data_IF_987876908729
#
_entry.id   IF_987876908729
#
_cell.length_a   1.000
_cell.length_b   1.000
_cell.length_c   1.000
_cell.angle_alpha   90.00
_cell.angle_beta   90.00
_cell.angle_gamma   90.00
#
_symmetry.space_group_name_H-M   'P 1'
#
loop_
_entity.id
_entity.type
_entity.pdbx_description
1 polymer ?
#
# COMPACT_ATOMS: atom_id res chain seq x y z
N UNK A 1 8.11 -14.29 11.29
CA UNK A 1 9.10 -13.87 11.97
C UNK A 1 8.12 -13.39 13.39
N UNK A 2 9.38 -13.42 14.47
CA UNK A 2 9.27 -13.15 15.92
C UNK A 2 10.42 -12.82 16.48
N UNK A 3 10.13 -11.74 17.27
CA UNK A 3 11.58 -11.03 17.94
C UNK A 3 12.39 -10.87 17.12
N UNK A 4 12.53 -10.58 15.54
CA UNK A 4 12.73 -10.08 14.82
C UNK A 4 13.70 -11.30 13.94
N UNK A 5 13.37 -12.62 14.21
CA UNK A 5 13.91 -13.56 13.80
C UNK A 5 12.80 -14.45 12.82
N UNK A 6 13.06 -15.26 11.33
CA UNK A 6 12.32 -16.37 11.24
C UNK A 6 12.26 -17.21 12.08
N UNK A 7 11.28 -17.62 12.36
CA UNK A 7 10.65 -19.16 13.26
C UNK A 7 10.17 -19.87 12.04
N UNK A 8 9.24 -19.89 11.30
CA UNK A 8 8.93 -20.34 10.20
C UNK A 8 8.79 -19.87 8.75
N UNK A 9 9.29 -20.80 8.11
CA UNK A 9 9.52 -20.45 6.53
C UNK A 9 9.06 -21.75 5.80
N UNK A 10 8.21 -21.61 4.92
CA UNK A 10 7.37 -23.33 3.96
C UNK A 10 7.56 -22.49 2.55
N UNK A 11 7.94 -23.20 1.08
CA UNK A 11 7.36 -23.04 0.20
C UNK A 11 6.81 -24.14 -0.44
N UNK A 12 5.96 -23.94 -1.07
CA UNK A 12 5.43 -24.94 -2.44
C UNK A 12 5.38 -24.81 -3.85
N UNK A 13 5.38 -25.87 -4.55
CA UNK A 13 4.90 -25.97 -5.96
C UNK A 13 6.60 -25.68 -6.75
N UNK A 14 7.32 -25.93 -6.21
CA UNK A 14 9.01 -24.98 -6.84
C UNK A 14 9.55 -23.86 -5.95
N UNK A 15 8.81 -23.20 -5.96
CA UNK A 15 9.11 -21.42 -5.23
C UNK A 15 10.16 -21.62 -4.08
N UNK A 16 10.79 -20.71 -3.63
CA UNK A 16 12.38 -20.25 -3.00
C UNK A 16 11.84 -19.03 -2.47
N UNK A 17 12.98 -18.94 -1.24
CA UNK A 17 12.91 -17.92 -0.79
C UNK A 17 13.02 -16.18 -1.97
N UNK A 18 14.03 -16.80 -2.44
CA UNK A 18 14.11 -15.24 -3.89
C UNK A 18 13.13 -15.32 -4.73
N UNK A 19 12.21 -15.96 -5.00
CA UNK A 19 11.03 -15.31 -5.63
C UNK A 19 10.36 -14.55 -5.19
N UNK A 20 9.97 -13.58 -6.10
CA UNK A 20 9.16 -12.30 -5.88
C UNK A 20 7.84 -12.73 -6.24
N UNK A 21 6.91 -11.63 -5.60
CA UNK A 21 5.48 -12.29 -5.60
C UNK A 21 5.40 -10.76 -5.65
N UNK A 22 3.87 -10.97 -6.72
CA UNK A 22 2.53 -9.24 -7.09
C UNK A 22 2.32 -9.91 -5.91
N UNK A 23 2.66 -7.99 -5.30
CA UNK A 23 1.65 -8.44 -3.65
C UNK A 23 0.76 -7.68 -3.78
N UNK A 24 -0.11 -7.42 -5.22
CA UNK A 24 -1.70 -6.67 -5.46
C UNK A 24 -1.70 -5.72 -4.44
N UNK A 25 -2.48 -5.47 -3.94
CA UNK A 25 -3.47 -4.64 -2.84
C UNK A 25 -2.16 -4.37 -1.50
N UNK A 26 -1.40 -5.12 -1.22
CA UNK A 26 -0.56 -4.91 -0.14
C UNK A 26 0.33 -3.37 -0.31
N UNK A 27 0.64 -3.26 -1.65
CA UNK A 27 1.19 -2.34 -2.18
C UNK A 27 0.99 -0.97 -1.98
N UNK A 28 -0.57 -0.81 -1.20
CA UNK A 28 -1.21 0.65 -0.86
C UNK A 28 -0.70 0.62 0.51
N UNK A 29 -0.08 -0.18 1.16
CA UNK A 29 0.64 0.14 2.94
C UNK A 29 2.00 0.47 2.51
N UNK A 30 2.70 0.01 1.59
CA UNK A 30 4.07 0.25 0.96
C UNK A 30 3.74 1.86 0.38
N UNK A 31 2.94 2.24 -0.18
CA UNK A 31 2.44 3.49 -0.78
C UNK A 31 2.30 4.69 0.48
N UNK A 32 1.69 4.36 1.21
CA UNK A 32 1.69 4.90 2.43
C UNK A 32 2.44 5.45 3.41
N UNK A 33 3.72 4.19 3.45
CA UNK A 33 4.89 4.23 4.30
C UNK A 33 5.67 5.34 3.72
N UNK A 34 6.24 5.64 2.48
CA UNK A 34 6.44 6.49 1.47
C UNK A 34 5.86 7.46 1.67
N UNK A 35 4.85 7.97 1.81
CA UNK A 35 4.20 9.36 1.99
C UNK A 35 4.92 9.88 3.64
N UNK A 36 4.82 8.86 4.24
CA UNK A 36 4.93 8.83 6.29
C UNK A 36 6.42 9.56 5.87
N UNK A 37 7.11 8.52 5.03
CA UNK A 37 8.82 9.02 5.09
C UNK A 37 8.87 10.61 4.27
N UNK A 38 8.34 10.73 3.09
CA UNK A 38 8.40 11.96 2.31
C UNK A 38 7.78 12.96 2.88
N UNK A 39 6.88 13.03 4.20
CA UNK A 39 6.60 13.71 5.55
C UNK A 39 7.69 13.93 6.05
N UNK A 40 8.22 13.32 6.65
CA UNK A 40 9.59 13.24 7.74
C UNK A 40 10.98 13.86 6.84
N UNK A 41 10.85 13.77 5.77
CA UNK A 41 12.14 14.41 4.69
C UNK A 41 11.71 15.62 4.07
N UNK A 42 10.23 16.17 4.90
CA UNK A 42 10.04 18.01 4.33
C UNK A 42 9.46 17.49 3.00
N UNK A 43 9.26 16.83 2.02
CA UNK A 43 8.98 16.49 0.90
C UNK A 43 7.60 17.04 0.46
N UNK A 44 6.75 16.67 1.38
CA UNK A 44 5.58 16.93 1.81
C UNK A 44 4.95 17.56 2.85
N UNK A 45 4.63 18.20 2.93
CA UNK A 45 4.17 19.21 4.14
C UNK A 45 3.59 18.48 5.21
N UNK A 46 2.38 17.92 5.02
CA UNK A 46 1.35 17.28 6.39
C UNK A 46 0.32 16.49 5.57
N UNK A 47 -0.07 15.60 6.14
CA UNK A 47 -1.65 14.36 5.68
C UNK A 47 -2.85 15.87 5.18
N UNK A 48 -2.81 16.68 5.87
CA UNK A 48 -3.71 17.91 5.68
C UNK A 48 -2.83 18.68 4.10
N UNK A 49 -2.06 18.54 3.61
CA UNK A 49 -1.76 19.43 2.59
C UNK A 49 -3.21 19.24 1.41
N UNK A 50 -3.41 20.13 0.99
CA UNK A 50 -4.27 20.14 -0.61
C UNK A 50 -3.28 19.19 -1.61
N UNK A 51 -4.66 18.31 -2.53
CA UNK A 51 -4.18 17.55 -3.18
C UNK A 51 -3.82 18.36 -4.57
N UNK A 52 -4.52 19.32 -5.15
CA UNK A 52 -4.50 19.95 -6.06
C UNK A 52 -2.89 21.47 -5.87
N UNK A 53 -2.41 21.36 -4.83
CA UNK A 53 -1.05 21.79 -4.62
C UNK A 53 -0.04 21.15 -5.35
N UNK A 54 -0.48 19.26 -5.57
CA UNK A 54 0.95 18.83 -6.22
C UNK A 54 0.11 18.46 -7.98
N UNK A 55 -0.97 18.96 -8.63
CA UNK A 55 -1.15 19.41 -9.77
C UNK A 55 -1.94 20.28 -10.13
N UNK A 56 -1.44 21.18 -10.19
CA UNK A 56 -2.07 23.05 -10.70
C UNK A 56 -2.37 23.27 -11.53
N UNK A 57 -1.94 22.43 -13.00
CA UNK A 57 -3.10 21.76 -14.31
C UNK A 57 -4.05 21.36 -13.86
N UNK A 58 -4.55 20.62 -13.11
CA UNK A 58 -5.92 20.11 -12.36
C UNK A 58 -7.02 21.15 -11.73
N UNK A 59 -6.25 22.35 -11.26
CA UNK A 59 -6.91 23.53 -11.10
C UNK A 59 -8.09 23.96 -11.65
N UNK A 60 -7.37 24.25 -12.54
CA UNK A 60 -7.68 25.48 -13.78
C UNK A 60 -9.67 24.44 -14.44
N UNK A 61 -9.32 23.17 -13.95
CA UNK A 61 -10.42 22.43 -14.70
C UNK A 61 -11.11 22.21 -13.15
N UNK A 62 -11.24 22.91 -11.86
CA UNK A 62 -11.92 22.51 -11.16
C UNK A 62 -13.10 23.22 -10.87
N UNK A 63 -14.35 22.79 -11.51
CA UNK A 63 -15.67 23.64 -11.28
C UNK A 63 -15.88 23.19 -10.02
N UNK A 64 -15.19 22.27 -9.78
CA UNK A 64 -15.81 21.86 -8.18
C UNK A 64 -15.00 21.84 -7.05
N UNK A 65 -15.91 22.52 -6.36
CA UNK A 65 -15.11 23.62 -4.99
C UNK A 65 -14.71 22.37 -3.43
N UNK A 66 -15.62 21.50 -4.03
CA UNK A 66 -14.89 20.36 -3.29
C UNK A 66 -13.58 19.52 -3.45
N UNK A 67 -13.12 19.57 -4.60
CA UNK A 67 -11.60 19.23 -4.86
C UNK A 67 -10.83 20.15 -4.01
N UNK A 68 -11.13 21.49 -4.20
CA UNK A 68 -10.09 22.46 -3.58
C UNK A 68 -9.45 21.67 -2.06
N UNK A 69 -11.02 21.21 -1.27
CA UNK A 69 -10.68 20.55 0.30
C UNK A 69 -9.93 19.28 0.10
N UNK A 70 -10.07 18.61 -0.53
CA UNK A 70 -9.13 17.42 -0.68
C UNK A 70 -8.15 17.03 -0.32
N UNK A 71 -7.38 16.66 0.64
CA UNK A 71 -6.12 16.50 1.19
C UNK A 71 -5.78 15.04 0.90
N UNK A 72 -4.06 14.86 1.03
CA UNK A 72 -3.45 13.35 1.51
C UNK A 72 -4.30 12.41 2.33
N UNK A 73 -4.91 13.12 3.15
CA UNK A 73 -5.31 12.13 4.54
C UNK A 73 -6.73 11.68 3.95
N UNK A 74 -7.31 12.40 2.93
CA UNK A 74 -8.64 11.53 2.62
C UNK A 74 -7.91 10.73 1.58
N UNK A 75 -7.12 10.64 0.74
CA UNK A 75 -6.37 9.69 0.25
C UNK A 75 -6.04 8.33 0.81
N UNK A 76 -5.33 8.82 1.84
CA UNK A 76 -4.94 8.03 2.94
C UNK A 76 -5.81 7.15 3.70
N UNK A 77 -6.88 7.51 4.04
CA UNK A 77 -8.01 7.06 4.75
C UNK A 77 -9.01 6.32 3.67
N UNK A 78 -8.99 6.51 2.82
CA UNK A 78 -10.31 6.48 1.61
C UNK A 78 -11.45 7.14 1.92
N UNK A 79 -11.41 8.14 2.01
CA UNK A 79 -12.75 9.25 2.40
C UNK A 79 -12.46 10.36 0.88
N UNK A 80 -12.07 10.12 0.07
CA UNK A 80 -11.91 11.55 -1.09
C UNK A 80 -12.86 10.13 -1.94
N UNK A 81 -14.31 11.22 -1.79
CA UNK A 81 -15.48 11.16 -2.67
C UNK A 81 -15.22 10.74 -4.48
N UNK A 82 -15.34 9.80 -4.84
CA UNK A 82 -15.45 9.41 -6.27
C UNK A 82 -16.55 9.50 -7.19
N UNK A 83 -16.96 9.78 -8.43
CA UNK A 83 -17.80 10.02 -9.18
C UNK A 83 -18.95 7.78 -9.24
N UNK A 84 -18.05 7.39 -9.07
CA UNK A 84 -18.76 5.64 -9.14
C UNK A 84 -18.89 5.39 -7.48
N UNK A 85 -20.65 4.94 -8.06
CA UNK A 85 -21.17 4.37 -6.35
C UNK A 85 -20.61 3.00 -6.21
N UNK A 86 -20.49 1.83 -6.90
CA UNK A 86 -20.02 0.62 -6.69
C UNK A 86 -18.86 0.11 -6.45
N UNK A 87 -18.25 0.30 -7.77
CA UNK A 87 -16.56 -0.05 -8.05
C UNK A 87 -15.90 1.00 -8.91
N UNK A 88 -14.55 1.09 -8.66
CA UNK A 88 -13.49 1.63 -9.73
C UNK A 88 -13.63 1.23 -10.96
N UNK A 89 -13.67 2.37 -11.95
CA UNK A 89 -14.08 1.93 -13.86
C UNK A 89 -12.99 1.35 -13.87
N UNK A 90 -11.89 0.38 -13.49
CA UNK A 90 -10.62 0.10 -13.98
C UNK A 90 -10.62 -0.21 -15.36
N UNK A 91 -11.99 -0.59 -16.12
CA UNK A 91 -11.99 -1.09 -17.51
C UNK A 91 -11.21 0.74 -18.46
N UNK A 92 -12.24 1.49 -17.43
CA UNK A 92 -11.88 2.70 -18.35
C UNK A 92 -10.66 3.35 -18.17
N UNK A 93 -10.24 3.34 -16.76
CA UNK A 93 -8.89 4.20 -15.66
C UNK A 93 -7.36 2.93 -17.13
N UNK A 94 -7.58 1.66 -17.55
CA UNK A 94 -7.02 1.13 -18.40
C UNK A 94 -6.52 1.49 -19.52
N UNK A 95 -7.61 1.94 -20.29
CA UNK A 95 -8.02 2.68 -21.38
C UNK A 95 -7.04 4.28 -21.82
N UNK A 96 -6.58 4.62 -20.10
CA UNK A 96 -6.35 6.13 -20.21
C UNK A 96 -5.33 6.79 -20.74
N UNK A 97 -4.53 6.97 -21.58
CA UNK A 97 -3.27 7.61 -21.52
C UNK A 97 -2.42 8.00 -20.15
N UNK A 98 -3.61 8.74 -20.11
CA UNK A 98 -3.05 9.77 -18.31
C UNK A 98 -4.29 9.47 -17.44
N UNK A 99 -3.79 8.06 -16.47
CA UNK A 99 -4.16 7.86 -14.96
C UNK A 99 -4.33 9.12 -14.20
N UNK A 100 -3.34 9.34 -13.84
CA UNK A 100 -3.60 10.56 -12.59
C UNK A 100 -4.69 11.52 -13.15
N UNK A 101 -4.63 12.12 -14.45
CA UNK A 101 -5.37 13.41 -14.62
C UNK A 101 -7.02 12.69 -14.48
N UNK A 102 -7.47 11.61 -15.72
CA UNK A 102 -7.94 10.84 -15.45
C UNK A 102 -9.13 10.66 -13.81
N UNK A 103 -8.39 10.31 -13.00
CA UNK A 103 -8.41 10.15 -11.73
C UNK A 103 -8.95 11.06 -10.47
N UNK A 104 -7.66 12.48 -11.00
CA UNK A 104 -8.27 13.58 -10.60
C UNK A 104 -9.75 14.08 -11.01
N UNK A 105 -10.05 14.14 -12.51
CA UNK A 105 -11.41 14.35 -13.20
C UNK A 105 -12.58 13.51 -12.33
N UNK A 106 -12.04 12.68 -12.13
CA UNK A 106 -13.37 11.39 -11.40
C UNK A 106 -13.17 12.38 -9.67
N UNK A 107 -12.55 12.62 -9.28
CA UNK A 107 -12.99 13.35 -7.44
C UNK A 107 -13.52 14.19 -7.72
N UNK A 108 -14.76 14.17 -6.69
CA UNK A 108 -15.33 15.30 -6.04
C UNK A 108 -16.95 15.45 -6.83
N UNK A 109 -16.91 14.58 -8.01
CA UNK A 109 -18.06 14.78 -8.71
C UNK A 109 -19.36 14.08 -7.91
N UNK A 110 -19.24 13.17 -7.10
CA UNK A 110 -20.52 12.80 -6.28
C UNK A 110 -19.62 11.65 -5.14
N UNK A 111 -20.64 11.29 -4.34
CA UNK A 111 -20.26 11.03 -2.86
C UNK A 111 -20.38 12.03 -1.88
N UNK A 112 -20.27 11.66 -0.88
CA UNK A 112 -19.88 12.66 0.47
C UNK A 112 -18.64 12.64 0.83
N UNK A 113 -17.98 13.37 1.30
CA UNK A 113 -16.53 13.29 1.70
C UNK A 113 -16.56 13.23 3.02
N UNK A 114 -15.85 12.08 3.59
CA UNK A 114 -15.39 11.50 4.83
C UNK A 114 -16.29 10.10 4.76
N UNK A 115 -16.89 9.55 3.74
CA UNK A 115 -17.45 8.44 4.09
C UNK A 115 -16.58 7.56 3.13
N UNK A 116 -16.38 6.17 3.68
CA UNK A 116 -15.12 5.09 3.46
C UNK A 116 -15.44 4.91 2.47
N UNK A 117 -14.61 4.82 0.82
CA UNK A 117 -14.84 3.83 -0.56
C UNK A 117 -13.14 3.52 -0.73
N UNK A 118 -13.21 1.84 -0.64
CA UNK A 118 -12.34 1.48 -1.21
C UNK A 118 -12.12 1.34 -2.77
N UNK A 119 -11.00 2.46 -2.95
CA UNK A 119 -10.49 2.12 -4.39
C UNK A 119 -9.13 1.97 -4.16
N UNK A 120 -8.28 1.88 -5.23
CA UNK A 120 -6.75 1.84 -5.95
C UNK A 120 -6.53 3.26 -6.02
N UNK A 121 -7.19 4.18 -6.83
CA UNK A 121 -6.73 5.39 -7.73
C UNK A 121 -6.29 6.71 -6.40
N UNK A 122 -6.66 6.09 -5.06
CA UNK A 122 -6.21 7.15 -4.32
C UNK A 122 -4.40 6.60 -4.01
N UNK A 123 -4.16 5.23 -3.85
CA UNK A 123 -3.15 5.09 -3.41
C UNK A 123 -2.23 5.24 -4.97
N UNK A 124 -2.87 5.30 -6.16
CA UNK A 124 -1.91 6.14 -7.12
C UNK A 124 -1.55 7.06 -7.22
N UNK A 125 -2.67 8.23 -6.72
CA UNK A 125 -2.57 9.90 -6.65
C UNK A 125 -1.86 9.89 -5.55
N UNK A 126 -1.48 9.30 -4.47
CA UNK A 126 -0.22 9.09 -3.68
C UNK A 126 1.33 8.98 -3.98
N UNK A 127 1.07 7.53 -4.90
CA UNK A 127 2.43 7.85 -5.88
C UNK A 127 2.72 8.62 -7.08
N UNK A 128 1.78 9.37 -7.37
CA UNK A 128 2.10 10.64 -8.45
C UNK A 128 2.34 11.78 -7.34
N UNK A 129 1.64 11.71 -6.25
CA UNK A 129 1.97 13.09 -5.29
C UNK A 129 3.86 12.72 -4.66
N UNK A 130 4.13 11.65 -4.25
CA UNK A 130 5.44 10.99 -4.18
C UNK A 130 6.14 11.44 -5.30
N UNK A 131 6.19 11.12 -6.55
CA UNK A 131 6.51 11.33 -7.67
C UNK A 131 7.22 12.73 -7.87
N UNK A 132 5.93 13.54 -7.90
CA UNK A 132 6.19 15.01 -8.39
C UNK A 132 7.18 15.83 -7.28
N UNK A 133 6.67 15.59 -5.61
CA UNK A 133 7.26 16.14 -4.46
C UNK A 133 8.57 15.72 -4.64
N UNK A 134 9.06 14.47 -4.65
CA UNK A 134 10.82 14.46 -4.91
C UNK A 134 11.43 14.79 -5.72
N UNK A 135 10.61 14.74 -7.00
CA UNK A 135 11.25 14.77 -8.15
C UNK A 135 12.03 13.14 -9.00
N UNK A 136 11.61 12.16 -7.94
CA UNK A 136 11.95 10.74 -8.07
C UNK A 136 11.17 9.93 -8.47
N UNK A 137 11.13 8.39 -9.30
CA UNK A 137 9.86 7.80 -9.27
C UNK A 137 9.62 7.40 -8.03
N UNK A 138 8.29 6.59 -7.60
CA UNK A 138 8.72 6.45 -6.33
C UNK A 138 8.89 4.99 -6.28
N UNK A 139 9.75 4.11 -7.29
CA UNK A 139 10.72 3.18 -6.92
C UNK A 139 11.60 3.57 -6.78
N UNK A 140 12.38 4.80 -7.04
CA UNK A 140 13.71 5.21 -6.55
C UNK A 140 13.51 5.92 -5.25
N UNK A 141 12.76 6.35 -5.30
CA UNK A 141 12.25 6.76 -4.05
C UNK A 141 12.44 5.91 -2.49
N UNK A 142 11.68 4.56 -3.05
CA UNK A 142 11.07 3.76 -2.27
C UNK A 142 12.77 2.97 -2.02
N UNK A 143 13.33 2.66 -3.19
CA UNK A 143 14.97 2.60 -2.88
C UNK A 143 15.50 3.09 -2.39
N UNK A 144 15.40 4.57 -2.12
CA UNK A 144 17.00 5.09 -1.13
C UNK A 144 16.08 5.35 0.43
N UNK A 145 14.99 5.17 0.65
CA UNK A 145 14.27 5.71 1.81
C UNK A 145 13.86 4.37 2.63
N UNK A 146 13.82 3.31 2.03
CA UNK A 146 13.18 2.25 2.86
C UNK A 146 13.78 1.27 2.12
N UNK A 147 13.68 0.42 1.02
CA UNK A 147 14.33 -0.37 0.94
C UNK A 147 15.63 -1.12 1.30
N UNK A 148 16.90 0.02 0.89
CA UNK A 148 18.00 -0.71 1.26
C UNK A 148 18.10 -0.24 2.55
N UNK A 149 17.60 0.26 3.78
CA UNK A 149 17.80 0.65 4.61
C UNK A 149 17.20 -1.01 5.40
N UNK A 150 16.25 -1.97 4.62
CA UNK A 150 15.56 -3.37 5.08
C UNK A 150 16.31 -4.36 3.96
N UNK A 151 17.31 -4.16 3.63
CA UNK A 151 17.75 -4.73 2.76
C UNK A 151 17.04 -5.48 1.73
N UNK A 152 16.24 -5.17 1.27
CA UNK A 152 15.70 -5.11 -0.20
C UNK A 152 16.88 -5.43 -1.05
N UNK A 153 16.73 -6.64 -1.94
CA UNK A 153 16.97 -5.99 -3.21
C UNK A 153 16.67 -5.28 -4.46
N UNK A 154 17.24 -5.14 -5.53
CA UNK A 154 16.97 -4.14 -6.59
C UNK A 154 15.50 -4.96 -7.33
N UNK A 155 14.54 -3.39 -7.27
CA UNK A 155 13.36 -3.65 -7.92
C UNK A 155 13.37 -3.15 -9.55
N UNK A 156 13.33 -3.59 -10.15
CA UNK A 156 13.07 -2.89 -11.25
C UNK A 156 11.86 -2.34 -12.14
N UNK A 157 12.06 -1.56 -12.74
CA UNK A 157 10.60 -0.86 -13.00
C UNK A 157 10.26 -1.75 -14.48
N UNK A 158 8.99 -1.92 -14.29
CA UNK A 158 8.40 -2.83 -15.37
C UNK A 158 6.83 -1.96 -16.03
N UNK A 159 6.97 -1.98 -17.38
CA UNK A 159 6.21 -1.30 -18.34
C UNK A 159 5.57 -2.63 -18.97
N UNK A 160 4.01 -2.30 -18.86
CA UNK A 160 3.11 -3.05 -19.45
C UNK A 160 3.00 -2.71 -20.98
N UNK A 161 2.08 -3.67 -21.64
CA UNK A 161 2.72 -3.76 -22.82
C UNK A 161 1.14 -3.23 -23.47
N UNK A 162 -0.06 -3.36 -22.48
CA UNK A 162 -1.71 -3.60 -23.07
C UNK A 162 -2.57 -3.43 -21.79
N UNK A 163 -2.01 -3.46 -20.97
CA UNK A 163 -2.44 -3.13 -19.16
C UNK A 163 -3.87 -4.08 -19.54
N UNK A 164 -3.78 -5.11 -20.06
CA UNK A 164 -5.22 -6.15 -19.75
C UNK A 164 -5.26 -6.55 -18.39
N UNK A 165 -6.33 -7.26 -18.54
CA UNK A 165 -6.57 -7.91 -17.10
C UNK A 165 -5.95 -9.08 -16.99
N UNK A 166 -5.53 -10.41 -17.46
CA UNK A 166 -4.43 -11.06 -17.97
C UNK A 166 -3.21 -10.80 -17.99
N UNK A 167 -2.57 -9.41 -17.96
CA UNK A 167 -1.23 -8.58 -18.03
C UNK A 167 -1.20 -8.25 -16.47
N UNK A 168 -1.91 -7.44 -15.72
CA UNK A 168 -2.10 -6.89 -14.24
C UNK A 168 -2.11 -7.86 -13.72
N UNK A 169 -2.94 -9.05 -14.02
CA UNK A 169 -3.15 -10.37 -12.78
C UNK A 169 -2.35 -11.03 -13.12
N UNK A 170 -1.42 -11.42 -14.18
CA UNK A 170 -0.59 -12.26 -14.87
C UNK A 170 1.02 -12.67 -13.58
N UNK A 171 0.79 -14.15 -14.10
CA UNK A 171 2.27 -14.62 -13.15
C UNK A 171 4.11 -13.79 -13.65
N UNK A 172 3.71 -12.89 -14.68
CA UNK A 172 5.15 -12.19 -15.41
C UNK A 172 5.15 -10.98 -14.69
N UNK A 173 4.91 -10.62 -13.74
CA UNK A 173 4.93 -9.61 -13.26
C UNK A 173 6.09 -9.60 -12.29
N UNK A 174 7.13 -9.21 -12.52
CA UNK A 174 8.70 -9.17 -11.38
C UNK A 174 9.13 -8.02 -10.97
N UNK A 175 8.91 -6.72 -11.27
CA UNK A 175 9.17 -5.75 -10.46
C UNK A 175 7.86 -4.88 -10.14
N UNK A 176 8.60 -3.52 -10.15
CA UNK A 176 7.27 -2.35 -9.95
C UNK A 176 6.60 -2.15 -11.61
N UNK A 177 5.44 -2.17 -11.42
CA UNK A 177 4.39 -1.32 -12.36
C UNK A 177 4.30 -0.37 -12.98
N UNK A 178 4.69 0.00 -13.76
CA UNK A 178 4.77 1.91 -14.01
C UNK A 178 3.28 1.75 -14.93
N UNK A 179 2.36 3.11 -14.79
CA UNK A 179 1.62 3.40 -15.68
C UNK A 179 1.81 4.05 -17.41
N UNK A 180 0.81 4.20 -17.94
CA UNK A 180 1.38 5.37 -19.15
C UNK A 180 1.93 6.00 -19.17
N UNK A 181 1.95 7.08 -17.92
CA UNK A 181 3.16 8.32 -18.17
C UNK A 181 4.37 7.78 -17.00
N UNK A 182 4.75 6.77 -16.86
CA UNK A 182 5.75 5.86 -16.14
C UNK A 182 6.05 6.45 -14.73
N UNK A 183 4.91 6.65 -13.90
CA UNK A 183 4.40 6.56 -12.41
C UNK A 183 4.17 5.53 -12.15
N UNK A 184 5.06 4.71 -11.14
CA UNK A 184 4.79 3.30 -10.63
C UNK A 184 3.00 3.39 -9.84
N UNK A 185 2.33 2.12 -10.13
CA UNK A 185 1.18 1.91 -9.33
C UNK A 185 0.96 2.04 -8.40
N UNK A 186 0.42 2.84 -7.42
CA UNK A 186 0.67 2.40 -6.04
C UNK A 186 -0.43 1.93 -5.28
N UNK A 187 -1.83 1.45 -6.10
CA UNK A 187 -2.62 1.03 -5.29
C UNK A 187 -2.20 -0.90 -5.49
N UNK A 188 -0.97 -1.34 -6.97
CA UNK A 188 -0.76 -2.67 -6.92
C UNK A 188 0.72 -2.52 -7.64
N UNK A 189 0.69 -3.68 -8.02
CA UNK A 189 1.98 -3.68 -9.22
C UNK A 189 3.31 -4.01 -8.48
N UNK A 190 3.78 -4.09 -7.20
CA UNK A 190 4.93 -4.00 -6.55
C UNK A 190 5.05 -5.42 -6.26
N UNK A 191 6.46 -5.94 -6.81
CA UNK A 191 6.88 -7.18 -6.49
C UNK A 191 7.89 -7.02 -5.44
N UNK A 192 7.34 -8.16 -4.38
CA UNK A 192 8.67 -8.77 -2.94
C UNK A 192 8.39 -9.74 -3.24
N UNK A 193 9.56 -10.16 -2.04
CA UNK A 193 10.05 -11.55 -1.58
C UNK A 193 9.39 -11.77 -0.56
N UNK A 194 8.66 -12.85 0.06
CA UNK A 194 8.37 -12.94 1.19
C UNK A 194 9.08 -12.48 2.54
N UNK A 195 10.16 -12.73 2.29
CA UNK A 195 11.09 -12.07 3.52
C UNK A 195 11.06 -10.74 3.30
N UNK A 196 11.00 -9.69 2.85
CA UNK A 196 11.18 -8.12 2.47
C UNK A 196 9.85 -8.38 2.96
N UNK A 197 8.62 -8.70 2.38
CA UNK A 197 7.16 -8.52 3.82
C UNK A 197 7.60 -8.77 4.55
N UNK A 198 8.04 -9.91 5.26
CA UNK A 198 8.14 -9.90 6.81
C UNK A 198 9.14 -8.63 7.31
N UNK A 199 10.72 -8.55 6.75
CA UNK A 199 11.17 -7.24 7.15
C UNK A 199 10.03 -5.47 7.33
N UNK A 200 9.55 -5.51 6.38
CA UNK A 200 8.57 -4.27 6.26
C UNK A 200 7.50 -4.29 7.17
N UNK A 201 6.76 -5.77 7.92
CA UNK A 201 5.74 -5.69 8.99
C UNK A 201 6.63 -5.57 9.87
N UNK A 202 8.05 -6.22 10.41
CA UNK A 202 8.85 -6.03 11.46
C UNK A 202 9.01 -4.47 11.65
N UNK A 203 9.61 -3.86 10.96
CA UNK A 203 9.38 -2.39 10.57
C UNK A 203 8.72 -1.58 11.61
N UNK A 204 7.11 -1.82 11.08
CA UNK A 204 5.89 -1.37 11.98
C UNK A 204 5.48 -1.87 13.09
N UNK A 205 6.35 -3.04 13.31
CA UNK A 205 6.09 -3.36 14.73
C UNK A 205 7.37 -3.00 15.99
N UNK A 206 8.42 -2.69 14.98
CA UNK A 206 9.56 -1.94 15.31
C UNK A 206 9.42 -0.28 15.98
N UNK A 207 8.58 0.38 15.72
CA UNK A 207 8.19 1.82 15.75
C UNK A 207 8.65 2.24 14.47
N UNK A 208 9.67 1.48 13.13
CA UNK A 208 9.53 2.72 12.39
C UNK A 208 11.32 2.60 12.19
N UNK A 209 11.68 1.65 12.98
CA UNK A 209 13.49 1.49 13.26
C UNK A 209 13.88 0.05 12.96
N UNK A 210 14.71 0.29 12.13
CA UNK A 210 15.88 -0.83 11.50
C UNK A 210 17.36 -0.52 12.05
N UNK A 211 17.58 -1.91 12.66
CA UNK A 211 19.54 -1.46 13.34
C UNK A 211 19.53 -0.28 13.74
N UNK A 212 18.82 0.11 14.92
CA UNK A 212 18.63 1.13 15.68
C UNK A 212 18.67 2.97 14.72
N UNK A 213 17.79 2.39 13.61
CA UNK A 213 17.94 3.88 12.80
C UNK A 213 16.63 4.10 12.38
N UNK A 214 16.34 5.50 12.78
CA UNK A 214 14.79 5.75 12.31
C UNK A 214 14.77 6.04 10.84
N UNK A 215 13.53 4.97 10.18
CA UNK A 215 13.78 4.70 8.59
C UNK A 215 11.79 5.69 8.49
N UNK A 216 10.98 5.27 9.12
CA UNK A 216 9.62 6.05 9.33
C UNK A 216 9.92 6.43 10.81
N UNK A 217 8.92 7.75 11.32
CA UNK A 217 9.06 8.48 12.73
C UNK A 217 7.67 7.54 12.82
N UNK A 218 7.91 7.11 14.35
CA UNK A 218 7.32 6.61 15.18
C UNK A 218 5.89 7.53 15.35
N UNK A 219 5.42 8.43 14.80
CA UNK A 219 4.63 9.59 14.88
C UNK A 219 4.03 8.64 13.96
N UNK A 220 4.13 8.62 12.64
CA UNK A 220 3.72 8.05 11.38
C UNK A 220 3.08 6.75 11.38
N UNK A 221 4.35 5.89 12.17
CA UNK A 221 3.59 4.76 12.66
C UNK A 221 2.16 4.15 13.49
N UNK A 222 2.20 5.55 14.33
CA UNK A 222 1.19 5.59 15.43
C UNK A 222 -0.23 5.88 14.25
N UNK A 223 -0.24 7.07 13.81
CA UNK A 223 -1.36 7.66 13.15
C UNK A 223 -1.76 6.78 12.24
N UNK A 224 -0.78 6.47 11.21
CA UNK A 224 -1.05 5.66 10.48
C UNK A 224 -2.12 3.89 10.59
N UNK A 225 -1.66 3.53 12.03
CA UNK A 225 -2.27 2.87 12.26
C UNK A 225 -3.03 2.81 13.54
N UNK A 226 -3.45 4.24 13.20
CA UNK A 226 -5.42 4.33 13.68
C UNK A 226 -6.10 4.36 13.61
N UNK A 227 -7.30 3.98 13.68
CA UNK A 227 -8.27 3.57 13.57
C UNK A 227 -8.91 5.47 13.09
N UNK A 228 -9.18 5.29 11.13
CA UNK A 228 -9.60 7.00 10.84
C UNK A 228 -10.84 6.39 10.36
N UNK A 229 -11.21 5.23 10.17
CA UNK A 229 -12.66 4.86 9.22
C UNK A 229 -12.92 3.33 9.28
N UNK A 230 -13.88 2.94 9.79
CA UNK A 230 -14.63 1.71 10.03
C UNK A 230 -13.38 0.62 10.50
N UNK A 231 -12.69 -0.59 9.71
CA UNK A 231 -11.45 -1.18 10.32
C UNK A 231 -10.18 -0.67 9.60
N UNK A 232 -10.02 0.77 9.33
CA UNK A 232 -9.28 0.84 8.51
C UNK A 232 -8.27 2.62 9.07
N UNK A 233 -6.86 2.05 8.74
CA UNK A 233 -5.87 2.97 9.31
C UNK A 233 -5.45 4.21 8.26
N UNK A 234 -4.57 4.21 7.69
CA UNK A 234 -3.67 4.88 6.74
C UNK A 234 -3.34 3.58 5.65
N UNK A 235 -4.17 3.25 4.93
CA UNK A 235 -4.20 2.45 4.30
C UNK A 235 -3.64 0.76 4.75
N UNK A 236 -3.63 0.65 6.02
CA UNK A 236 -3.79 -0.95 6.71
C UNK A 236 -4.57 -0.92 7.16
N UNK A 237 -5.37 -2.35 7.02
CA UNK A 237 -6.32 -2.52 8.02
C UNK A 237 -6.55 -2.90 9.09
N UNK A 238 -7.60 -2.94 10.31
CA UNK A 238 -7.23 -2.66 11.38
C UNK A 238 -8.39 -4.34 12.11
N UNK A 239 -7.84 -5.09 12.96
CA UNK A 239 -8.73 -5.98 13.09
C UNK A 239 -8.51 -6.24 14.58
N UNK A 240 -9.68 -6.89 15.33
CA UNK A 240 -9.41 -6.83 16.73
C UNK A 240 -10.57 -8.33 16.90
N UNK A 241 -10.02 -8.88 17.54
CA UNK A 241 -10.88 -10.93 17.45
C UNK A 241 -10.61 -11.30 18.44
N UNK A 242 -11.13 -11.98 19.65
CA UNK A 242 -10.50 -12.68 20.96
C UNK A 242 -9.97 -11.63 21.64
N UNK A 243 -9.68 -10.43 21.84
CA UNK A 243 -9.11 -9.51 22.48
C UNK A 243 -7.57 -9.70 21.35
N UNK A 244 -7.29 -10.00 20.36
CA UNK A 244 -6.16 -9.79 19.91
C UNK A 244 -5.91 -8.47 18.67
N UNK A 245 -5.48 -7.41 19.08
CA UNK A 245 -5.83 -6.59 18.11
C UNK A 245 -3.71 -7.13 16.79
N UNK A 246 -4.49 -6.88 15.46
CA UNK A 246 -4.05 -7.07 14.93
C UNK A 246 -3.91 -5.82 13.43
N UNK A 247 -2.69 -5.63 13.13
CA UNK A 247 -3.12 -4.84 11.81
C UNK A 247 -2.43 -5.30 10.79
N UNK A 248 -3.06 -4.98 9.26
CA UNK A 248 -2.65 -6.47 8.72
C UNK A 248 -2.73 -5.39 7.04
N UNK A 249 -1.86 -5.71 6.25
CA UNK A 249 -2.00 -5.14 4.51
C UNK A 249 -2.82 -6.69 3.85
N UNK A 250 -3.13 -6.18 2.96
CA UNK A 250 -4.40 -7.28 2.30
C UNK A 250 -4.39 -7.23 1.04
N UNK A 251 -4.51 -8.51 0.32
CA UNK A 251 -3.83 -8.40 -1.26
C UNK A 251 -5.31 -9.61 -1.99
N UNK A 252 -5.76 -9.19 -3.07
CA UNK A 252 -6.27 -10.16 -3.58
C UNK A 252 -5.70 -12.04 -4.02
N UNK A 253 -6.63 -12.63 -4.10
CA UNK A 253 -5.78 -13.80 -4.24
C UNK A 253 -5.44 -14.66 -2.59
N UNK A 254 -5.23 -13.95 -1.76
CA UNK A 254 -4.81 -14.67 -0.24
C UNK A 254 -3.71 -14.16 0.14
N UNK A 255 -3.38 -13.12 -0.68
CA UNK A 255 -1.65 -12.22 -0.06
C UNK A 255 -2.03 -11.52 1.25
N UNK A 256 -1.48 -11.57 1.96
CA UNK A 256 -1.29 -11.22 3.50
C UNK A 256 -0.04 -10.59 4.14
N UNK A 257 -0.15 -9.42 4.78
CA UNK A 257 0.98 -9.28 5.93
C UNK A 257 0.17 -9.09 6.88
N UNK A 258 0.42 -9.89 7.92
CA UNK A 258 -0.43 -9.71 9.22
C UNK A 258 0.64 -9.17 10.15
N UNK A 259 0.63 -8.71 11.35
CA UNK A 259 1.18 -8.20 12.40
C UNK A 259 0.73 -7.97 13.49
N UNK A 260 1.00 -8.47 14.61
CA UNK A 260 0.18 -9.18 16.28
C UNK A 260 1.20 -8.14 17.06
N UNK A 261 0.77 -7.62 17.62
CA UNK A 261 1.55 -6.29 18.44
C UNK A 261 2.22 -7.05 19.70
N UNK A 262 0.92 -8.01 20.37
CA UNK A 262 0.89 -8.33 21.50
C UNK A 262 2.05 -10.13 21.62
N UNK A 263 2.47 -10.18 20.13
CA UNK A 263 3.05 -11.57 20.14
C UNK A 263 4.69 -11.39 19.74
N UNK A 264 4.58 -9.52 19.42
CA UNK A 264 5.70 -9.68 18.57
C UNK A 264 6.27 -10.04 17.47
N UNK A 265 5.13 -10.46 16.25
CA UNK A 265 4.56 -11.66 15.47
C UNK A 265 4.46 -10.59 14.12
N UNK A 266 5.23 -11.12 13.04
CA UNK A 266 4.83 -10.60 11.91
C UNK A 266 4.51 -12.07 10.93
N UNK A 267 3.63 -12.39 10.58
CA UNK A 267 3.21 -13.24 9.27
C UNK A 267 3.11 -12.71 8.44
N UNK A 268 3.86 -13.26 6.70
CA UNK A 268 3.17 -13.07 5.70
C UNK A 268 3.32 -14.70 4.83
N UNK A 269 2.06 -13.89 3.99
CA UNK A 269 1.62 -15.24 2.99
C UNK A 269 1.09 -14.36 1.90
N UNK A 270 1.88 -15.25 1.29
CA UNK A 270 1.81 -15.13 -0.80
C UNK A 270 1.23 -15.84 -1.13
N UNK A 271 0.12 -15.79 -1.90
CA UNK A 271 -0.48 -16.88 -3.23
C UNK A 271 -0.33 -16.54 -4.41
N UNK A 272 -0.63 -17.45 -5.55
CA UNK A 272 -0.84 -16.79 -6.19
C UNK A 272 -2.28 -16.50 -6.74
N UNK A 273 -1.92 -14.77 -8.13
CA UNK A 273 -3.27 -14.07 -8.12
C UNK A 273 -4.67 -14.90 -8.47
N UNK A 274 -5.69 -14.70 -7.57
CA UNK A 274 -6.87 -14.94 -8.31
C UNK A 274 -7.39 -13.90 -7.87
N UNK A 275 -8.63 -14.06 -8.99
CA UNK A 275 -10.08 -13.28 -8.61
C UNK A 275 -11.02 -13.01 -7.33
N UNK A 276 -10.71 -14.62 -6.67
CA UNK A 276 -11.05 -14.75 -5.27
C UNK A 276 -10.47 -13.98 -4.07
N UNK A 277 -11.02 -13.40 -3.38
CA UNK A 277 -10.56 -12.67 -1.80
C UNK A 277 -10.83 -14.15 -0.77
N UNK A 278 -9.39 -14.32 -0.68
CA UNK A 278 -9.70 -15.69 0.33
C UNK A 278 -8.94 -14.69 1.94
N UNK A 279 -10.20 -14.79 2.66
CA UNK A 279 -9.69 -14.73 3.50
C UNK A 279 -8.72 -15.68 4.59
N UNK A 280 -7.48 -15.30 5.15
CA UNK A 280 -6.72 -16.28 5.85
C UNK A 280 -6.55 -15.91 7.33
N UNK A 281 -7.85 -15.24 8.02
CA UNK A 281 -8.05 -15.20 8.91
C UNK A 281 -7.91 -16.40 10.01
N UNK A 282 -9.11 -17.39 9.63
CA UNK A 282 -9.01 -18.20 10.55
C UNK A 282 -7.56 -19.20 10.93
N UNK A 283 -6.87 -19.26 9.63
CA UNK A 283 -5.40 -20.01 10.07
C UNK A 283 -4.60 -18.85 10.70
N UNK A 284 -4.57 -17.83 11.05
CA UNK A 284 -4.34 -16.86 12.01
C UNK A 284 -4.86 -17.01 13.16
N UNK A 285 -5.55 -17.04 13.51
CA UNK A 285 -6.29 -16.87 15.11
C UNK A 285 -7.07 -18.43 15.37
N UNK A 286 -6.76 -19.53 14.94
CA UNK A 286 -7.18 -20.66 15.46
C UNK A 286 -5.61 -21.78 15.72
N UNK A 287 -4.77 -21.52 14.47
CA UNK A 287 -3.63 -22.24 14.62
C UNK A 287 -2.61 -21.35 14.49
N UNK A 288 -1.66 -20.20 14.12
CA UNK A 288 -0.75 -19.39 14.14
C UNK A 288 -0.58 -18.82 15.22
N UNK A 289 -0.99 -17.82 15.95
CA UNK A 289 -1.50 -16.91 17.04
C UNK A 289 -1.63 -18.11 17.90
N UNK A 290 -2.55 -19.29 18.17
CA UNK A 290 -1.98 -20.16 19.65
C UNK A 290 -1.39 -20.96 19.39
N UNK A 291 -0.13 -21.19 18.69
CA UNK A 291 0.92 -21.85 18.65
C UNK A 291 1.95 -20.89 19.11
N UNK A 292 2.06 -19.46 19.14
CA UNK A 292 3.29 -18.70 20.10
C UNK A 292 2.88 -18.91 21.48
N UNK A 293 4.15 -20.01 21.86
CA UNK A 293 4.15 -19.98 23.54
C UNK A 293 5.47 -18.60 23.94
N UNK A 294 4.72 -18.09 24.71
CA UNK A 294 5.67 -16.84 25.51
C UNK A 294 6.63 -17.98 26.68
N UNK A 295 8.21 -18.21 25.58
CA UNK A 295 9.08 -18.88 26.19
C UNK A 295 10.21 -17.08 26.28
#
# INVERSE_FOLDING_TARGET
>A
MRKGGIVFEKYFKGYHAENTHHLTSVTQSVTSALVGIAIDKGYIKSVDQPILDFFPEAESKASDMLKRHLTIKHLLTMTAPYSWKKSEPLDRLRRQKNWTMFMLEMLGQKGQLGEFQFNMSNAHLLSAIITRSTGLSTREFATKSLFSHLGVKEIVDQQMKSFSKEEVYGENITGWIKDPQNINTGGWGLCLTLRDMLRLGYLYLNKGQCNDKPIISENWITESLKQHTEDCGYMWWLREDKGINTFLAAGIGGTYLYCVPEKDLVVAIVSKVDKMIIDRWELMADYIIPSITDS
#
